data_IF_372287449234
#
_entry.id   IF_372287449234
#
_cell.length_a   1.000
_cell.length_b   1.000
_cell.length_c   1.000
_cell.angle_alpha   90.00
_cell.angle_beta   90.00
_cell.angle_gamma   90.00
#
_symmetry.space_group_name_H-M   'P 1'
#
loop_
_entity.id
_entity.type
_entity.pdbx_description
1 polymer ?
#
# COMPACT_ATOMS: atom_id res chain seq x y z
N UNK A 1 -16.35 37.66 39.05
CA UNK A 1 -15.98 35.89 39.09
C UNK A 1 -15.18 35.77 37.32
N UNK A 2 -14.32 35.85 37.02
CA UNK A 2 -14.03 35.75 35.77
C UNK A 2 -13.65 34.26 35.72
N UNK A 3 -14.30 33.46 34.95
CA UNK A 3 -14.33 32.04 34.45
C UNK A 3 -12.59 31.82 34.07
N UNK A 4 -12.24 31.40 34.59
CA UNK A 4 -10.53 30.92 34.31
C UNK A 4 -11.01 30.06 33.25
N UNK A 5 -10.70 30.73 31.68
CA UNK A 5 -10.21 29.85 30.32
C UNK A 5 -9.22 28.51 30.84
N UNK A 6 -10.42 27.31 30.81
CA UNK A 6 -9.93 25.81 31.05
C UNK A 6 -9.33 25.53 28.80
N UNK A 7 -8.12 25.04 28.85
CA UNK A 7 -8.17 24.81 27.31
C UNK A 7 -7.80 23.24 27.51
N UNK A 8 -9.07 22.41 27.00
CA UNK A 8 -9.10 21.07 26.75
C UNK A 8 -7.84 20.46 26.35
N UNK A 9 -7.08 19.05 26.71
CA UNK A 9 -6.45 18.54 25.89
C UNK A 9 -6.84 18.39 24.68
N UNK A 10 -5.62 18.10 23.49
CA UNK A 10 -5.79 18.46 21.99
C UNK A 10 -6.19 19.73 21.42
N UNK A 11 -5.98 21.34 22.10
CA UNK A 11 -6.41 22.28 21.88
C UNK A 11 -5.26 22.48 21.10
N UNK A 12 -4.73 23.44 20.05
CA UNK A 12 -3.93 23.82 19.91
C UNK A 12 -3.53 25.54 20.41
N UNK A 13 -2.91 26.48 20.85
CA UNK A 13 -2.51 27.46 21.28
C UNK A 13 -1.03 28.23 20.86
N UNK A 14 -1.45 29.27 21.06
CA UNK A 14 -0.11 29.82 20.69
C UNK A 14 0.66 31.24 22.11
N UNK A 15 1.96 30.49 22.16
CA UNK A 15 2.14 31.00 23.57
C UNK A 15 3.43 31.17 23.40
N UNK A 16 3.87 32.71 23.31
CA UNK A 16 5.47 33.32 22.97
C UNK A 16 5.35 33.44 21.62
N UNK A 17 4.54 33.28 20.66
CA UNK A 17 4.76 33.79 19.23
C UNK A 17 4.75 32.13 18.83
N UNK A 18 4.89 31.23 19.48
CA UNK A 18 5.22 29.75 19.30
C UNK A 18 3.99 29.27 19.10
N UNK A 19 3.48 27.66 18.25
CA UNK A 19 2.49 26.84 18.53
C UNK A 19 2.46 25.53 19.00
N UNK A 20 1.44 25.52 20.17
CA UNK A 20 1.39 24.37 21.39
C UNK A 20 0.33 23.46 21.15
N UNK A 21 0.34 22.59 21.15
CA UNK A 21 -0.25 21.28 21.80
C UNK A 21 -1.18 21.27 22.98
N UNK A 22 -1.92 21.36 23.63
CA UNK A 22 -2.43 21.17 25.15
C UNK A 22 -2.29 19.91 25.57
N UNK A 23 -1.68 19.56 26.73
CA UNK A 23 -2.18 17.91 27.06
C UNK A 23 -2.42 17.92 28.29
N UNK A 24 -2.52 18.63 29.27
CA UNK A 24 -3.16 18.45 30.51
C UNK A 24 -3.34 20.18 31.00
N UNK A 25 -3.98 20.35 32.18
CA UNK A 25 -4.25 21.35 32.79
C UNK A 25 -4.12 21.30 34.09
N UNK A 26 -3.54 21.79 35.18
CA UNK A 26 -3.57 21.94 36.31
C UNK A 26 -4.04 23.08 37.70
N UNK A 27 -4.55 22.87 37.50
CA UNK A 27 -4.83 24.14 38.77
C UNK A 27 -3.87 24.25 40.08
N UNK A 28 -3.50 25.92 40.01
CA UNK A 28 -2.46 26.06 41.00
C UNK A 28 -2.79 27.04 42.18
N UNK A 29 -2.57 26.51 43.33
CA UNK A 29 -2.57 27.44 44.49
C UNK A 29 -2.41 28.58 44.77
N UNK A 30 -1.72 29.13 43.78
CA UNK A 30 -1.73 30.59 43.81
C UNK A 30 -2.25 31.53 42.94
N UNK A 31 -3.47 30.70 42.28
CA UNK A 31 -4.25 31.40 41.26
C UNK A 31 -3.85 31.20 39.51
N UNK A 32 -5.16 30.47 38.70
CA UNK A 32 -4.37 30.33 37.87
C UNK A 32 -4.27 28.91 37.05
N UNK A 33 -3.82 28.23 36.12
CA UNK A 33 -3.37 27.14 35.13
C UNK A 33 -2.15 26.82 35.21
N UNK A 34 -1.54 25.54 35.26
CA UNK A 34 -0.24 25.48 34.53
C UNK A 34 -0.98 24.49 33.36
N UNK A 35 -0.39 24.80 32.02
CA UNK A 35 -1.23 24.39 31.37
C UNK A 35 0.50 23.78 30.47
N UNK A 36 0.52 22.09 30.55
CA UNK A 36 1.41 21.36 29.98
C UNK A 36 1.22 20.82 28.61
N UNK A 37 2.05 21.26 27.80
CA UNK A 37 2.25 21.61 26.45
C UNK A 37 2.98 20.66 25.68
N UNK A 38 3.06 20.50 24.52
CA UNK A 38 4.03 19.97 23.36
C UNK A 38 4.41 21.21 22.12
N UNK A 39 5.37 21.16 21.48
CA UNK A 39 5.64 21.99 20.59
C UNK A 39 5.25 21.78 19.37
N UNK A 40 4.59 22.41 18.37
CA UNK A 40 4.15 22.39 17.27
C UNK A 40 4.88 22.79 16.26
N UNK A 41 5.03 23.78 16.23
CA UNK A 41 6.31 24.92 15.13
C UNK A 41 7.50 24.24 15.65
N UNK A 42 8.27 24.93 14.34
CA UNK A 42 9.58 24.35 14.11
C UNK A 42 10.24 24.51 14.86
N UNK A 43 10.67 25.42 15.57
CA UNK A 43 11.82 25.87 16.77
C UNK A 43 11.51 25.02 17.64
N UNK A 44 10.21 24.98 18.43
CA UNK A 44 9.99 24.17 19.64
C UNK A 44 9.13 22.96 19.28
N UNK A 45 9.23 21.84 18.50
CA UNK A 45 9.17 20.98 17.96
C UNK A 45 9.38 19.45 18.73
N UNK A 46 7.91 19.26 19.17
CA UNK A 46 8.22 18.14 20.52
C UNK A 46 8.74 18.09 21.82
N UNK A 47 9.26 19.18 21.68
CA UNK A 47 9.34 19.94 22.90
C UNK A 47 8.67 19.99 24.11
N UNK A 48 8.36 19.29 25.23
CA UNK A 48 7.34 19.30 26.64
C UNK A 48 8.12 21.23 27.23
N UNK A 49 6.19 21.28 27.71
CA UNK A 49 7.06 22.57 27.97
C UNK A 49 5.46 22.80 29.49
N UNK A 50 5.87 23.25 30.57
CA UNK A 50 4.53 24.21 31.07
C UNK A 50 4.89 25.42 31.21
N UNK A 51 3.83 26.30 30.83
CA UNK A 51 3.00 27.66 30.86
C UNK A 51 2.26 27.80 31.94
N UNK A 52 2.46 28.91 32.57
CA UNK A 52 1.05 29.73 33.71
C UNK A 52 0.58 30.58 33.20
N UNK A 53 -1.28 30.33 33.35
CA UNK A 53 -1.96 31.65 32.53
C UNK A 53 -1.82 32.79 33.52
N UNK A 54 -0.94 32.59 34.24
CA UNK A 54 -0.75 34.27 35.46
C UNK A 54 0.59 34.69 34.44
N UNK A 55 1.24 33.81 33.89
CA UNK A 55 2.67 34.85 33.63
C UNK A 55 2.48 34.71 32.13
N UNK A 56 1.88 34.18 31.27
CA UNK A 56 1.96 34.10 29.83
C UNK A 56 0.36 34.38 29.04
N UNK A 57 0.44 35.01 28.02
CA UNK A 57 -0.54 35.79 27.85
C UNK A 57 -0.95 34.30 26.34
N UNK A 58 -2.02 33.16 26.96
CA UNK A 58 -2.21 31.79 26.05
C UNK A 58 -3.26 32.49 24.62
N UNK A 59 -3.48 32.33 23.67
CA UNK A 59 -4.20 32.84 22.36
C UNK A 59 -4.34 31.31 21.73
N UNK A 60 -5.80 31.00 22.28
CA UNK A 60 -6.50 29.68 21.35
C UNK A 60 -6.69 29.75 20.06
N UNK A 61 -5.83 29.08 19.17
CA UNK A 61 -6.31 28.80 17.71
C UNK A 61 -7.31 28.09 17.48
N UNK A 62 -8.69 28.84 16.96
CA UNK A 62 -10.01 28.14 16.74
C UNK A 62 -9.89 27.33 15.22
N UNK A 63 -10.08 26.37 15.39
CA UNK A 63 -10.24 25.50 14.04
C UNK A 63 -11.19 26.69 13.13
N UNK A 64 -12.30 27.43 13.79
CA UNK A 64 -13.43 28.22 12.72
C UNK A 64 -12.09 29.87 12.03
N UNK A 65 -11.16 30.10 12.87
CA UNK A 65 -10.08 30.84 12.53
C UNK A 65 -9.22 30.59 11.58
N UNK A 66 -8.88 29.13 11.14
CA UNK A 66 -8.02 29.23 10.68
C UNK A 66 -8.55 29.43 9.08
N UNK A 67 -7.54 30.21 8.25
CA UNK A 67 -7.76 30.53 6.77
C UNK A 67 -6.99 29.48 5.87
N UNK A 68 -7.50 29.61 4.89
CA UNK A 68 -6.76 28.42 3.68
C UNK A 68 -5.95 29.58 2.80
N UNK A 69 -4.62 29.18 3.11
CA UNK A 69 -3.91 30.28 2.29
C UNK A 69 -2.77 29.45 1.52
N UNK A 70 -2.64 29.75 0.51
CA UNK A 70 -1.54 29.35 -0.74
C UNK A 70 -0.36 29.08 -0.37
N UNK A 71 -0.44 27.60 -0.41
CA UNK A 71 1.35 27.22 0.63
C UNK A 71 2.49 27.43 -0.81
N UNK A 72 3.13 28.43 -0.70
CA UNK A 72 4.63 28.59 -1.74
C UNK A 72 5.83 28.06 -0.64
N UNK A 73 5.52 27.35 -0.04
CA UNK A 73 6.59 26.57 0.65
C UNK A 73 7.74 25.50 -0.50
N UNK A 74 8.49 25.64 -0.43
CA UNK A 74 9.60 24.59 -1.35
C UNK A 74 8.74 22.91 -0.78
N UNK A 75 8.42 22.65 0.45
CA UNK A 75 8.02 21.65 0.93
C UNK A 75 5.98 21.23 0.32
N UNK A 76 5.88 21.91 -0.33
CA UNK A 76 4.43 21.56 -0.87
C UNK A 76 4.50 20.44 -1.94
N UNK A 77 5.94 20.28 -2.67
CA UNK A 77 5.18 19.51 -3.76
C UNK A 77 5.91 17.93 -3.16
N UNK A 78 6.09 17.92 -1.99
CA UNK A 78 7.05 16.85 -0.70
C UNK A 78 5.95 16.18 -0.16
N UNK A 79 4.99 17.25 -0.10
CA UNK A 79 3.44 17.02 0.64
C UNK A 79 2.61 16.27 -0.29
N UNK A 80 2.79 17.05 -1.57
CA UNK A 80 1.77 16.35 -2.17
C UNK A 80 2.29 15.05 -2.55
N UNK A 81 3.73 14.80 -3.28
CA UNK A 81 4.14 13.83 -3.55
C UNK A 81 3.77 12.86 -2.51
N UNK A 82 4.05 12.82 -0.86
CA UNK A 82 3.42 11.94 -0.40
C UNK A 82 1.74 11.42 -0.29
N UNK A 83 1.38 12.46 0.14
CA UNK A 83 -0.16 12.35 0.03
C UNK A 83 -0.85 11.28 -0.94
N UNK A 84 -0.01 11.78 -2.84
CA UNK A 84 -0.31 11.26 -3.83
C UNK A 84 -0.21 9.45 -3.51
N UNK A 85 1.00 9.37 -2.85
CA UNK A 85 1.76 8.38 -3.00
C UNK A 85 1.08 7.02 -1.73
N UNK A 86 0.74 7.79 -0.61
CA UNK A 86 0.04 7.06 0.15
C UNK A 86 -1.79 6.73 -0.49
N UNK A 87 -2.07 7.86 -1.28
CA UNK A 87 -3.26 7.28 -2.05
C UNK A 87 -3.55 6.51 -2.59
N UNK A 88 -2.15 6.51 -3.56
CA UNK A 88 -2.08 4.97 -4.90
C UNK A 88 -1.91 3.85 -3.97
N UNK A 89 -1.10 4.02 -2.63
CA UNK A 89 -0.88 2.86 -1.93
C UNK A 89 -1.85 1.89 -1.27
N UNK A 90 -3.21 3.38 -1.05
CA UNK A 90 -4.41 2.35 -0.12
C UNK A 90 -5.11 1.14 -1.22
N UNK A 91 -5.22 0.04 -0.53
CA UNK A 91 -6.47 -0.60 -1.61
C UNK A 91 -7.30 -0.45 -1.48
N UNK A 92 -7.78 -0.13 -2.34
CA UNK A 92 -9.58 -0.21 -2.93
C UNK A 92 -10.63 -1.13 -1.65
N UNK A 93 -11.68 -0.99 -1.39
CA UNK A 93 -12.24 -2.16 -0.59
C UNK A 93 -13.64 -2.04 -1.38
N UNK A 94 -14.05 -1.41 -2.43
CA UNK A 94 -15.28 -1.56 -3.06
C UNK A 94 -14.96 -2.51 -4.49
N UNK A 95 -16.08 -3.29 -4.86
CA UNK A 95 -15.84 -4.08 -6.16
C UNK A 95 -15.54 -3.54 -7.05
N UNK A 96 -15.13 -2.52 -7.50
CA UNK A 96 -14.88 -1.39 -9.02
C UNK A 96 -13.22 -2.36 -9.40
N UNK A 97 -13.34 -2.21 -10.40
CA UNK A 97 -11.66 -2.49 -11.36
C UNK A 97 -11.77 -1.16 -11.60
N UNK A 98 -10.10 -1.21 -10.78
CA UNK A 98 -9.81 0.32 -11.08
C UNK A 98 -8.22 0.23 -12.00
N UNK A 99 -7.66 -0.91 -11.89
CA UNK A 99 -6.22 -1.22 -12.92
C UNK A 99 -6.54 -2.15 -14.09
N UNK A 100 -7.61 -2.83 -14.06
CA UNK A 100 -7.58 -3.99 -15.37
C UNK A 100 -7.71 -2.89 -16.51
N UNK A 101 -8.75 -1.96 -16.20
CA UNK A 101 -9.33 -1.14 -17.48
C UNK A 101 -7.68 0.19 -17.84
N UNK A 102 -7.08 -0.42 -17.13
CA UNK A 102 -5.55 0.96 -17.54
C UNK A 102 -4.35 -0.20 -18.78
N UNK A 103 -4.96 -1.42 -18.67
CA UNK A 103 -3.82 -2.23 -19.76
C UNK A 103 -4.06 -1.92 -20.99
N UNK A 104 -2.78 -2.71 -21.83
CA UNK A 104 -2.86 -2.08 -23.12
C UNK A 104 -3.53 -2.96 -24.13
N UNK A 105 -4.58 -3.12 -23.92
CA UNK A 105 -5.89 -3.27 -24.82
C UNK A 105 -7.11 -2.71 -24.96
N UNK A 106 -7.90 -2.94 -25.85
CA UNK A 106 -9.41 -2.88 -25.96
C UNK A 106 -10.15 -3.71 -24.48
N UNK A 107 -10.45 -3.16 -23.91
CA UNK A 107 -11.50 -4.13 -23.35
C UNK A 107 -12.72 -3.79 -23.69
N UNK A 108 -13.31 -5.78 -23.38
CA UNK A 108 -14.73 -6.31 -23.21
C UNK A 108 -15.21 -6.19 -22.23
N UNK A 109 -16.70 -5.98 -22.58
CA UNK A 109 -17.08 -5.95 -21.27
C UNK A 109 -17.15 -7.26 -20.43
N UNK A 110 -17.33 -8.82 -21.17
CA UNK A 110 -17.34 -9.50 -20.50
C UNK A 110 -15.86 -10.61 -20.14
N UNK A 111 -14.88 -9.91 -20.50
CA UNK A 111 -13.66 -10.18 -19.98
C UNK A 111 -13.66 -9.44 -18.36
N UNK A 112 -14.11 -8.85 -17.55
CA UNK A 112 -14.66 -8.22 -16.70
C UNK A 112 -15.42 -9.39 -15.77
N UNK A 113 -16.30 -10.15 -16.15
CA UNK A 113 -16.85 -11.26 -15.31
C UNK A 113 -15.97 -12.14 -14.35
N UNK A 114 -15.66 -12.86 -14.94
CA UNK A 114 -13.83 -13.32 -14.12
C UNK A 114 -13.50 -12.88 -13.00
N UNK A 115 -13.26 -11.64 -13.30
CA UNK A 115 -12.75 -10.74 -12.29
C UNK A 115 -13.49 -9.74 -11.40
N UNK A 116 -14.84 -9.81 -11.83
CA UNK A 116 -15.59 -9.39 -10.62
C UNK A 116 -16.08 -10.55 -9.66
N UNK A 117 -16.45 -11.68 -10.69
CA UNK A 117 -16.37 -12.98 -9.44
C UNK A 117 -15.78 -13.04 -8.45
N UNK A 118 -14.27 -13.03 -9.05
CA UNK A 118 -12.99 -13.19 -7.65
C UNK A 118 -13.22 -12.28 -6.89
N UNK A 119 -13.42 -10.76 -7.03
CA UNK A 119 -13.13 -10.09 -6.40
C UNK A 119 -14.46 -9.97 -5.16
N UNK A 120 -15.59 -10.82 -5.24
CA UNK A 120 -16.77 -11.05 -4.70
C UNK A 120 -16.18 -12.10 -3.37
N UNK A 121 -15.63 -12.49 -3.52
CA UNK A 121 -15.03 -13.66 -2.91
C UNK A 121 -13.66 -13.39 -2.37
N UNK A 122 -14.13 -14.04 -0.43
CA UNK A 122 -12.56 -13.89 -0.08
C UNK A 122 -11.54 -14.98 -0.61
N UNK A 123 -11.67 -16.30 -0.94
CA UNK A 123 -10.82 -17.19 -1.52
C UNK A 123 -11.65 -17.62 -2.78
N UNK A 124 -11.30 -17.06 -3.75
CA UNK A 124 -11.60 -17.04 -5.85
C UNK A 124 -10.98 -18.55 -5.62
N UNK A 125 -12.18 -19.58 -6.41
CA UNK A 125 -11.24 -20.14 -7.44
C UNK A 125 -12.27 -20.08 -8.52
N UNK A 126 -11.46 -19.68 -9.48
CA UNK A 126 -12.15 -19.39 -10.80
C UNK A 126 -11.56 -20.08 -11.75
N UNK A 127 -12.57 -20.73 -12.91
CA UNK A 127 -12.63 -21.73 -14.20
C UNK A 127 -12.57 -20.72 -15.35
N UNK A 128 -11.68 -19.95 -16.14
CA UNK A 128 -11.75 -19.18 -17.13
C UNK A 128 -12.18 -19.93 -18.64
N UNK A 129 -13.29 -20.30 -19.10
CA UNK A 129 -13.32 -21.45 -20.50
C UNK A 129 -13.79 -20.73 -21.04
N UNK A 130 -13.11 -19.50 -21.58
CA UNK A 130 -13.61 -18.97 -22.76
C UNK A 130 -13.44 -19.73 -24.50
N UNK A 131 -14.13 -19.48 -25.66
CA UNK A 131 -13.11 -20.10 -26.63
C UNK A 131 -12.67 -19.46 -26.95
N UNK A 132 -11.04 -19.70 -27.92
CA UNK A 132 -9.96 -19.62 -28.44
C UNK A 132 -9.81 -18.65 -28.79
N UNK A 133 -8.90 -17.33 -28.15
CA UNK A 133 -8.94 -16.17 -29.34
C UNK A 133 -9.48 -14.94 -28.35
N UNK A 134 -10.52 -15.31 -27.15
CA UNK A 134 -11.34 -14.55 -26.61
C UNK A 134 -10.59 -13.57 -25.74
N UNK A 135 -8.97 -13.81 -25.39
CA UNK A 135 -8.53 -13.12 -24.45
C UNK A 135 -8.22 -13.69 -23.04
N UNK A 136 -8.42 -14.79 -22.94
CA UNK A 136 -8.48 -15.54 -21.54
C UNK A 136 -7.00 -15.03 -21.07
N UNK A 137 -6.11 -14.50 -21.57
CA UNK A 137 -4.67 -14.27 -21.06
C UNK A 137 -5.36 -12.54 -20.57
N UNK A 138 -5.80 -12.09 -21.20
CA UNK A 138 -6.28 -10.64 -20.55
C UNK A 138 -6.81 -10.69 -19.07
N UNK A 139 -8.12 -11.64 -19.98
CA UNK A 139 -8.57 -11.41 -18.36
C UNK A 139 -7.77 -11.71 -16.80
N UNK A 140 -6.69 -12.96 -17.03
CA UNK A 140 -6.00 -13.08 -16.12
C UNK A 140 -5.32 -12.10 -15.67
N UNK A 141 -4.46 -11.34 -16.72
CA UNK A 141 -4.04 -9.96 -16.33
C UNK A 141 -4.52 -8.85 -15.96
N UNK A 142 -6.22 -8.63 -16.02
CA UNK A 142 -6.89 -8.02 -15.45
C UNK A 142 -7.29 -8.45 -14.33
N UNK A 143 -7.46 -9.68 -13.57
CA UNK A 143 -7.36 -10.44 -12.58
C UNK A 143 -6.17 -10.04 -11.38
N UNK A 144 -4.66 -10.48 -12.34
CA UNK A 144 -3.95 -10.41 -11.01
C UNK A 144 -3.48 -8.72 -10.91
N UNK A 145 -3.67 -7.52 -11.88
CA UNK A 145 -3.67 -6.29 -11.16
C UNK A 145 -4.67 -5.75 -10.85
N UNK A 146 -5.63 -6.39 -10.73
CA UNK A 146 -6.82 -5.81 -9.38
C UNK A 146 -6.21 -6.20 -8.25
N UNK A 147 -5.69 -7.59 -8.23
CA UNK A 147 -5.07 -8.64 -6.68
C UNK A 147 -3.85 -7.94 -6.61
N UNK A 148 -2.89 -7.00 -7.23
CA UNK A 148 -2.04 -6.58 -6.36
C UNK A 148 -2.34 -4.84 -6.58
N UNK A 149 -3.18 -4.36 -6.63
CA UNK A 149 -3.62 -2.85 -6.18
C UNK A 149 -4.19 -3.12 -5.47
N UNK A 150 -5.32 -4.18 -4.64
CA UNK A 150 -5.29 -4.69 -3.14
C UNK A 150 -4.53 -5.37 -2.54
N UNK A 151 -3.35 -5.15 -2.80
CA UNK A 151 -2.71 -6.13 -1.59
C UNK A 151 -2.40 -7.53 -1.97
N UNK A 152 -3.86 -8.15 -2.35
CA UNK A 152 -3.60 -9.65 -2.77
C UNK A 152 -2.83 -10.21 -3.63
N UNK A 153 -2.03 -9.71 -4.41
CA UNK A 153 -0.90 -10.36 -5.34
C UNK A 153 0.12 -9.44 -4.93
N UNK A 154 0.87 -9.67 -4.22
CA UNK A 154 2.30 -9.63 -4.11
C UNK A 154 2.99 -10.95 -4.35
N UNK A 155 2.44 -11.87 -3.78
CA UNK A 155 3.60 -13.43 -4.60
C UNK A 155 2.32 -13.90 -4.99
N UNK A 156 3.21 -14.15 -6.85
CA UNK A 156 2.04 -15.09 -7.85
C UNK A 156 3.11 -15.87 -8.34
N UNK A 157 2.32 -16.96 -8.66
CA UNK A 157 2.88 -18.39 -9.25
C UNK A 157 2.10 -18.09 -10.44
N UNK A 158 2.52 -18.54 -11.84
CA UNK A 158 1.65 -18.74 -13.09
C UNK A 158 2.45 -20.40 -13.43
N UNK A 159 1.70 -21.28 -13.20
CA UNK A 159 2.00 -22.59 -14.21
C UNK A 159 1.63 -22.82 -15.41
N UNK A 160 2.07 -23.40 -16.45
CA UNK A 160 1.76 -23.05 -17.92
C UNK A 160 2.44 -24.24 -18.23
N UNK A 161 2.14 -24.30 -19.78
CA UNK A 161 2.52 -25.45 -20.56
C UNK A 161 4.02 -24.47 -20.87
N UNK A 162 5.38 -25.47 -21.58
CA UNK A 162 6.19 -24.71 -21.38
C UNK A 162 6.40 -24.10 -22.95
N UNK A 163 5.61 -24.55 -24.01
CA UNK A 163 5.18 -23.43 -25.19
C UNK A 163 4.88 -22.55 -25.10
N UNK A 164 3.89 -21.79 -24.06
CA UNK A 164 3.00 -20.91 -23.63
C UNK A 164 3.80 -19.91 -22.58
N UNK A 165 4.90 -20.20 -21.95
CA UNK A 165 5.73 -19.47 -20.88
C UNK A 165 6.07 -18.21 -21.56
N UNK A 166 7.11 -17.97 -22.35
CA UNK A 166 7.45 -16.95 -23.49
C UNK A 166 6.34 -16.03 -23.37
N UNK A 167 5.42 -16.58 -24.18
CA UNK A 167 4.07 -15.56 -24.80
C UNK A 167 3.18 -14.91 -23.47
N UNK A 168 2.79 -16.19 -22.33
CA UNK A 168 2.18 -15.11 -21.36
C UNK A 168 3.16 -13.98 -20.45
N UNK A 169 4.75 -14.58 -20.47
CA UNK A 169 5.66 -13.60 -19.61
C UNK A 169 6.05 -12.21 -20.41
N UNK A 170 5.30 -12.12 -21.67
CA UNK A 170 5.88 -11.21 -22.26
C UNK A 170 4.21 -10.04 -22.51
N UNK A 171 2.64 -11.39 -22.96
CA UNK A 171 1.51 -10.29 -22.51
C UNK A 171 1.43 -9.82 -21.40
N UNK A 172 1.54 -10.54 -20.32
CA UNK A 172 2.16 -9.50 -18.80
C UNK A 172 3.09 -8.56 -18.88
N UNK A 173 3.84 -8.66 -19.37
CA UNK A 173 4.80 -7.62 -18.98
C UNK A 173 4.05 -5.85 -20.15
N UNK A 174 4.31 -6.68 -21.21
CA UNK A 174 3.88 -5.70 -22.08
C UNK A 174 2.61 -4.72 -21.51
N UNK A 175 1.36 -5.27 -21.32
CA UNK A 175 -0.11 -5.33 -21.10
C UNK A 175 -0.68 -4.65 -20.30
N UNK A 176 -0.05 -5.34 -19.21
CA UNK A 176 0.03 -4.99 -17.44
C UNK A 176 1.44 -4.79 -16.64
N UNK A 177 2.43 -4.41 -17.28
CA UNK A 177 3.48 -3.94 -16.13
C UNK A 177 3.80 -4.87 -15.22
N UNK A 178 3.51 -6.64 -15.26
CA UNK A 178 3.66 -7.10 -14.31
C UNK A 178 4.73 -8.52 -14.73
N UNK A 179 5.92 -8.35 -13.98
CA UNK A 179 7.25 -8.82 -14.40
C UNK A 179 7.27 -10.05 -13.95
N UNK A 180 7.36 -11.09 -14.75
CA UNK A 180 6.89 -12.54 -14.16
C UNK A 180 8.55 -13.18 -15.18
N UNK A 181 9.33 -13.68 -13.41
CA UNK A 181 10.32 -14.46 -13.68
C UNK A 181 10.14 -16.03 -13.78
N UNK A 182 10.71 -15.86 -15.19
CA UNK A 182 10.67 -17.57 -15.75
C UNK A 182 11.89 -18.43 -14.38
N UNK A 183 10.89 -19.21 -13.76
CA UNK A 183 12.10 -20.70 -13.42
C UNK A 183 11.58 -21.68 -13.60
N UNK A 184 12.75 -22.00 -15.21
CA UNK A 184 12.91 -23.37 -15.73
C UNK A 184 13.89 -23.37 -14.86
N UNK A 185 14.33 -25.26 -15.15
CA UNK A 185 15.86 -25.58 -14.86
C UNK A 185 16.83 -24.65 -14.66
N UNK A 186 17.47 -24.21 -16.26
CA UNK A 186 17.95 -23.42 -16.22
C UNK A 186 17.86 -21.91 -15.07
N UNK A 187 16.90 -21.58 -15.10
CA UNK A 187 16.84 -20.29 -13.93
C UNK A 187 16.72 -20.66 -12.30
N UNK A 188 15.62 -22.00 -12.38
CA UNK A 188 16.35 -22.04 -11.19
C UNK A 188 17.58 -22.61 -10.41
N UNK A 189 18.47 -23.33 -11.57
CA UNK A 189 19.97 -23.24 -11.23
C UNK A 189 20.87 -22.34 -11.11
N UNK A 190 19.76 -21.02 -11.59
CA UNK A 190 21.03 -19.47 -11.49
C UNK A 190 20.80 -18.72 -10.15
N UNK A 191 19.36 -19.37 -10.15
CA UNK A 191 19.36 -18.71 -8.11
C UNK A 191 20.01 -19.39 -7.16
N UNK A 192 19.82 -20.71 -7.13
CA UNK A 192 20.56 -21.81 -6.72
C UNK A 192 22.11 -21.53 -6.64
N UNK A 193 22.78 -21.11 -7.44
CA UNK A 193 24.11 -21.03 -7.49
C UNK A 193 24.70 -19.30 -6.50
N UNK A 194 23.46 -18.67 -6.89
CA UNK A 194 23.40 -17.19 -5.94
C UNK A 194 22.67 -17.50 -4.33
N UNK A 195 22.55 -18.30 -4.01
CA UNK A 195 22.16 -18.41 -2.30
C UNK A 195 22.12 -19.56 -1.80
N UNK A 196 22.57 -19.52 -0.28
CA UNK A 196 22.78 -20.60 0.54
C UNK A 196 21.68 -21.74 0.13
N UNK A 197 22.57 -22.90 0.34
CA UNK A 197 21.74 -24.52 0.13
C UNK A 197 20.40 -24.72 0.56
N UNK A 198 20.46 -24.41 1.56
CA UNK A 198 19.20 -24.36 2.67
C UNK A 198 17.71 -23.41 2.30
N UNK A 199 18.01 -22.59 1.73
CA UNK A 199 17.38 -21.63 1.04
C UNK A 199 16.10 -21.67 0.19
N UNK A 200 14.96 -21.56 0.11
CA UNK A 200 14.16 -22.09 -0.67
C UNK A 200 14.22 -21.13 -1.98
N UNK A 201 14.88 -21.06 -3.24
CA UNK A 201 14.99 -20.52 -4.06
C UNK A 201 13.62 -19.88 -5.30
N UNK A 202 12.13 -20.33 -4.57
CA UNK A 202 11.46 -19.69 -4.66
C UNK A 202 10.80 -18.26 -3.85
N UNK A 203 11.54 -18.39 -3.10
CA UNK A 203 11.26 -17.09 -2.04
C UNK A 203 12.45 -16.23 -2.74
N UNK A 204 12.98 -16.08 -3.82
CA UNK A 204 13.90 -15.15 -4.19
C UNK A 204 13.02 -14.07 -5.16
N UNK A 205 12.36 -14.23 -5.67
CA UNK A 205 11.13 -13.85 -6.40
C UNK A 205 9.60 -13.56 -6.37
N UNK A 206 8.90 -12.58 -6.06
CA UNK A 206 7.89 -12.67 -5.54
C UNK A 206 6.87 -12.93 -7.14
N UNK A 207 6.84 -12.89 -7.94
CA UNK A 207 6.41 -12.97 -9.17
C UNK A 207 7.05 -13.99 -10.04
N UNK A 208 6.27 -15.13 -10.20
CA UNK A 208 7.11 -16.21 -10.97
C UNK A 208 6.19 -16.76 -11.83
N UNK A 209 6.65 -17.21 -13.11
CA UNK A 209 5.99 -18.41 -14.01
C UNK A 209 6.95 -19.80 -13.89
N UNK A 210 6.77 -20.48 -14.11
CA UNK A 210 6.89 -22.06 -14.06
C UNK A 210 6.19 -22.66 -15.33
N UNK A 211 7.25 -24.09 -15.89
CA UNK A 211 6.59 -24.98 -16.63
C UNK A 211 5.87 -26.26 -15.98
N UNK A 212 4.93 -26.77 -15.91
CA UNK A 212 3.82 -27.69 -15.36
C UNK A 212 5.10 -28.92 -15.42
N UNK A 213 5.96 -28.59 -16.58
CA UNK A 213 6.99 -30.45 -17.11
C UNK A 213 8.05 -29.91 -15.64
N UNK A 214 8.25 -29.27 -16.07
CA UNK A 214 9.28 -29.09 -14.54
C UNK A 214 9.13 -29.04 -13.45
N UNK A 215 8.22 -29.13 -12.66
CA UNK A 215 7.16 -29.36 -11.57
C UNK A 215 7.12 -30.96 -11.14
N UNK A 216 6.42 -31.79 -12.41
CA UNK A 216 7.09 -33.26 -12.89
C UNK A 216 7.96 -33.61 -12.54
N UNK A 217 8.87 -33.05 -12.95
CA UNK A 217 10.20 -33.73 -13.37
C UNK A 217 11.38 -33.66 -11.84
N UNK A 218 10.62 -32.74 -11.24
CA UNK A 218 11.57 -32.88 -9.56
C UNK A 218 10.61 -32.77 -8.53
N UNK A 219 10.52 -33.66 -7.96
CA UNK A 219 10.02 -33.57 -7.11
C UNK A 219 10.08 -32.31 -5.71
N UNK A 220 11.15 -32.53 -5.47
CA UNK A 220 11.95 -31.47 -4.17
C UNK A 220 11.46 -29.99 -5.00
N UNK A 221 11.14 -29.35 -6.39
CA UNK A 221 10.61 -28.09 -6.50
C UNK A 221 9.32 -28.37 -5.83
N UNK A 222 8.68 -29.30 -6.14
CA UNK A 222 7.02 -29.31 -5.64
C UNK A 222 7.09 -28.85 -3.82
N UNK A 223 8.07 -29.89 -3.05
CA UNK A 223 7.86 -29.47 -1.84
C UNK A 223 8.25 -27.84 -1.65
N UNK A 224 9.08 -27.25 -2.05
CA UNK A 224 9.66 -25.93 -2.19
C UNK A 224 8.39 -24.97 -2.10
N UNK A 225 7.44 -24.96 -3.51
CA UNK A 225 6.51 -24.47 -3.65
C UNK A 225 5.37 -24.57 -3.04
N UNK A 226 5.30 -25.81 -1.91
CA UNK A 226 3.83 -26.09 -0.89
C UNK A 226 4.42 -25.01 0.03
N UNK A 227 5.92 -25.14 0.43
CA UNK A 227 6.37 -24.34 1.83
C UNK A 227 6.42 -22.79 1.40
N UNK A 228 5.91 -22.28 -0.05
CA UNK A 228 5.71 -20.83 -0.28
C UNK A 228 4.50 -20.66 0.03
N UNK A 229 4.31 -19.68 0.48
CA UNK A 229 3.12 -18.93 0.63
C UNK A 229 2.77 -17.96 -0.74
N UNK A 230 1.62 -18.33 -1.72
CA UNK A 230 1.35 -17.35 -2.95
C UNK A 230 -0.39 -16.84 -2.65
N UNK A 231 -0.10 -15.88 -3.28
CA UNK A 231 -1.25 -14.79 -2.98
C UNK A 231 -2.39 -15.69 -4.18
N UNK A 232 -2.21 -15.73 -5.11
CA UNK A 232 -2.28 -16.21 -6.81
C UNK A 232 -1.68 -17.37 -7.31
N UNK A 233 -2.14 -18.55 -7.34
CA UNK A 233 -1.85 -19.19 -8.22
C UNK A 233 -2.47 -19.62 -9.69
#
# INVERSE_FOLDING_TARGET
MSFEKVFPPGSRVVIRDEEWLVRGNKSISTGGIALHVIGISELVRNHPAIFLSSLDEIKELKPEDTQLVVDDSPRYRRSKLYIDTMLRKTPPTDEKIYRGQRGAFNPLNFQFIPVNKALSSLHPSILIADAVGLGKTIEVGILLSELMKRGRGERILVIAIKSMLAQFQQEMWSRFTIPLVRLDTQGLQRVRNKIPSNKNPFHYFDKVIISIDTLKNDGRYRTFLEQTHWDAI
#
